data_IF_617046954324
#
_entry.id   IF_617046954324
#
_cell.length_a   1.000
_cell.length_b   1.000
_cell.length_c   1.000
_cell.angle_alpha   90.00
_cell.angle_beta   90.00
_cell.angle_gamma   90.00
#
_symmetry.space_group_name_H-M   'P 1'
#
loop_
_entity.id
_entity.type
_entity.pdbx_description
1 polymer ?
#
# COMPACT_ATOMS: atom_id res chain seq x y z
N UNK A 1 2.43 36.76 20.43
CA UNK A 1 4.01 36.46 20.89
C UNK A 1 3.94 36.10 21.89
N UNK A 2 4.07 35.07 22.55
CA UNK A 2 4.70 35.16 23.70
C UNK A 2 5.85 35.40 23.73
N UNK A 3 6.72 35.92 25.18
CA UNK A 3 7.78 36.43 25.17
C UNK A 3 8.99 35.69 25.69
N UNK A 4 9.01 34.52 24.52
CA UNK A 4 9.98 33.43 24.61
C UNK A 4 11.15 33.10 23.32
N UNK A 5 10.35 33.79 22.51
CA UNK A 5 10.82 33.78 20.84
C UNK A 5 10.73 32.74 20.34
N UNK A 6 10.11 31.65 20.89
CA UNK A 6 9.76 30.46 20.20
C UNK A 6 8.49 30.40 18.58
N UNK A 7 8.62 30.04 17.91
CA UNK A 7 7.88 29.96 16.34
C UNK A 7 7.05 28.62 17.15
N UNK A 8 5.45 28.83 17.40
CA UNK A 8 4.87 27.37 17.57
C UNK A 8 4.85 27.05 16.38
N UNK A 9 5.06 25.58 16.26
CA UNK A 9 4.70 24.89 14.73
C UNK A 9 3.61 25.15 14.72
N UNK A 10 3.30 25.47 13.47
CA UNK A 10 1.58 25.64 13.33
C UNK A 10 0.88 24.21 13.41
N UNK A 11 0.13 24.30 13.66
CA UNK A 11 -0.80 22.80 14.04
C UNK A 11 -1.13 21.80 13.01
N UNK A 12 -0.57 20.72 12.65
CA UNK A 12 -0.38 20.04 12.15
C UNK A 12 -2.12 19.60 11.54
N UNK A 13 -2.36 20.84 10.53
CA UNK A 13 -4.03 20.38 10.14
C UNK A 13 -4.17 18.83 10.27
N UNK A 14 -5.03 18.26 10.72
CA UNK A 14 -5.62 16.88 10.01
C UNK A 14 -5.77 17.16 8.63
N UNK A 15 -4.92 16.10 7.78
CA UNK A 15 -5.28 16.50 6.43
C UNK A 15 -6.80 16.49 6.46
N UNK A 16 -7.50 17.17 5.70
CA UNK A 16 -9.06 16.83 5.83
C UNK A 16 -9.38 15.66 4.92
N UNK A 17 -9.86 14.77 5.23
CA UNK A 17 -10.09 13.11 5.09
C UNK A 17 -11.38 13.68 3.33
N UNK A 18 -10.38 13.57 2.20
CA UNK A 18 -10.92 13.91 1.50
C UNK A 18 -11.96 12.60 1.05
N UNK A 19 -13.44 12.90 0.62
CA UNK A 19 -14.60 12.11 0.94
C UNK A 19 -14.99 12.03 -0.73
N UNK A 20 -14.87 10.96 -1.39
CA UNK A 20 -15.01 11.11 -3.18
C UNK A 20 -16.82 10.81 -2.95
N UNK A 21 -16.96 11.80 -4.00
CA UNK A 21 -18.54 11.80 -4.55
C UNK A 21 -18.89 10.37 -4.83
N UNK A 22 -20.38 10.39 -4.57
CA UNK A 22 -20.90 8.43 -4.82
C UNK A 22 -20.02 8.17 -6.73
N UNK A 23 -20.06 9.05 -7.36
CA UNK A 23 -19.98 8.72 -8.99
C UNK A 23 -18.56 7.61 -8.85
N UNK A 24 -17.43 8.80 -8.53
CA UNK A 24 -15.95 8.43 -8.33
C UNK A 24 -15.84 6.73 -7.21
N UNK A 25 -16.61 6.60 -6.53
CA UNK A 25 -16.78 5.50 -5.48
C UNK A 25 -17.51 4.36 -6.62
N UNK A 26 -18.53 5.02 -7.48
CA UNK A 26 -18.97 3.76 -8.19
C UNK A 26 -17.78 3.61 -9.27
N UNK A 27 -17.31 4.22 -9.87
CA UNK A 27 -16.47 4.37 -10.37
C UNK A 27 -15.05 3.08 -10.36
N UNK A 28 -14.65 3.45 -8.52
CA UNK A 28 -13.99 2.47 -8.07
C UNK A 28 -14.25 1.31 -8.13
N UNK A 29 -15.34 1.15 -7.69
CA UNK A 29 -15.78 -0.25 -7.37
C UNK A 29 -16.05 -0.93 -9.08
N UNK A 30 -16.41 -0.22 -9.64
CA UNK A 30 -16.45 -0.86 -11.23
C UNK A 30 -15.24 -1.26 -11.87
N UNK A 31 -13.96 -0.39 -11.86
CA UNK A 31 -12.79 -0.86 -12.11
C UNK A 31 -12.16 -2.16 -11.27
N UNK A 32 -12.71 -2.14 -9.93
CA UNK A 32 -11.96 -3.48 -9.27
C UNK A 32 -12.91 -4.52 -9.80
N UNK A 33 -14.31 -4.83 -9.59
CA UNK A 33 -15.05 -5.34 -10.42
C UNK A 33 -14.29 -6.13 -11.77
N UNK A 34 -14.10 -5.01 -12.79
CA UNK A 34 -13.68 -5.36 -13.74
C UNK A 34 -12.42 -6.17 -13.88
N UNK A 35 -11.16 -5.93 -12.82
CA UNK A 35 -10.39 -6.50 -12.42
C UNK A 35 -10.49 -7.81 -12.16
N UNK A 36 -11.41 -8.02 -11.35
CA UNK A 36 -11.86 -9.27 -10.78
C UNK A 36 -12.03 -10.40 -11.65
N UNK A 37 -13.23 -10.14 -12.87
CA UNK A 37 -13.67 -10.96 -13.80
C UNK A 37 -12.44 -11.18 -14.45
N UNK A 38 -11.56 -10.10 -15.16
CA UNK A 38 -10.13 -10.45 -15.72
C UNK A 38 -9.45 -11.58 -14.84
N UNK A 39 -9.17 -11.66 -13.66
CA UNK A 39 -8.43 -12.27 -12.73
C UNK A 39 -9.34 -14.00 -12.98
N UNK A 40 -10.97 -14.07 -12.65
CA UNK A 40 -11.41 -14.83 -12.84
C UNK A 40 -11.57 -15.60 -14.84
N UNK A 41 -11.05 -15.08 -15.98
CA UNK A 41 -11.25 -15.31 -17.08
C UNK A 41 -9.72 -16.12 -17.17
N UNK A 42 -8.59 -15.63 -16.85
CA UNK A 42 -7.08 -16.26 -16.68
C UNK A 42 -7.50 -17.34 -15.49
N UNK A 43 -7.82 -17.50 -14.13
CA UNK A 43 -8.26 -18.90 -13.43
C UNK A 43 -8.70 -19.84 -14.11
N UNK A 44 -9.89 -19.70 -15.05
CA UNK A 44 -10.42 -20.18 -16.24
C UNK A 44 -9.53 -21.15 -16.80
N UNK A 45 -8.74 -20.21 -17.78
CA UNK A 45 -7.62 -20.54 -18.70
C UNK A 45 -7.28 -21.73 -17.75
N UNK A 46 -6.18 -21.36 -16.39
CA UNK A 46 -5.49 -22.21 -15.90
C UNK A 46 -6.12 -23.42 -15.36
N UNK A 47 -7.07 -24.00 -15.14
CA UNK A 47 -8.17 -25.22 -14.80
C UNK A 47 -8.54 -25.43 -16.33
N UNK A 48 -8.69 -25.57 -16.77
CA UNK A 48 -9.15 -25.81 -18.18
C UNK A 48 -7.44 -26.18 -18.67
N UNK A 49 -6.76 -25.59 -18.88
CA UNK A 49 -5.05 -26.23 -19.12
C UNK A 49 -4.42 -27.34 -17.86
N UNK A 50 -5.17 -27.50 -17.02
CA UNK A 50 -5.09 -28.14 -15.62
C UNK A 50 -5.79 -29.76 -16.03
N UNK A 51 -7.11 -29.76 -16.67
CA UNK A 51 -7.80 -31.02 -16.71
C UNK A 51 -7.22 -31.90 -16.89
N UNK A 52 -6.82 -32.59 -15.57
CA UNK A 52 -6.56 -34.10 -15.49
C UNK A 52 -8.26 -34.78 -15.16
N UNK A 53 -8.69 -35.25 -15.50
CA UNK A 53 -10.02 -36.35 -15.90
C UNK A 53 -11.12 -35.80 -15.08
N UNK A 54 -11.23 -34.95 -14.31
CA UNK A 54 -12.91 -34.08 -14.03
C UNK A 54 -12.84 -32.83 -14.23
N UNK A 55 -13.08 -32.38 -15.55
CA UNK A 55 -13.57 -30.82 -15.51
C UNK A 55 -14.98 -30.23 -14.91
N UNK A 56 -16.19 -31.01 -15.15
CA UNK A 56 -17.13 -30.46 -14.36
C UNK A 56 -16.83 -30.68 -13.00
N UNK A 57 -16.50 -31.11 -12.29
CA UNK A 57 -16.03 -31.74 -10.57
C UNK A 57 -14.87 -30.20 -10.52
N UNK A 58 -14.67 -29.89 -11.06
CA UNK A 58 -13.40 -28.43 -10.99
C UNK A 58 -14.14 -27.23 -11.14
N UNK A 59 -14.98 -26.89 -12.13
CA UNK A 59 -16.19 -25.87 -12.41
C UNK A 59 -17.06 -26.13 -11.18
N UNK A 60 -17.29 -27.33 -10.72
CA UNK A 60 -18.55 -27.21 -9.38
C UNK A 60 -18.07 -26.61 -7.96
N UNK A 61 -16.38 -26.71 -8.35
CA UNK A 61 -15.61 -26.16 -6.95
C UNK A 61 -15.43 -24.99 -7.29
N UNK A 62 -15.51 -24.59 -8.45
CA UNK A 62 -14.90 -22.88 -8.46
C UNK A 62 -16.46 -21.99 -7.94
N UNK A 63 -17.54 -22.84 -8.02
CA UNK A 63 -18.78 -21.86 -8.02
C UNK A 63 -19.24 -22.23 -6.66
N UNK A 64 -18.90 -23.44 -5.77
CA UNK A 64 -18.99 -23.55 -4.92
C UNK A 64 -18.44 -22.59 -3.72
N UNK A 65 -16.90 -22.07 -4.23
CA UNK A 65 -15.50 -21.70 -2.87
C UNK A 65 -15.06 -21.46 -3.75
N UNK A 66 -14.39 -20.78 -5.15
CA UNK A 66 -13.44 -20.49 -5.63
C UNK A 66 -13.56 -18.69 -5.38
N UNK A 67 -13.32 -17.99 -4.43
CA UNK A 67 -13.57 -17.09 -3.93
C UNK A 67 -12.03 -16.73 -4.24
N UNK A 68 -12.20 -14.92 -4.76
CA UNK A 68 -10.44 -14.06 -4.41
C UNK A 68 -10.40 -13.49 -3.39
N UNK A 69 -10.23 -14.51 -2.39
CA UNK A 69 -9.77 -14.28 -0.96
C UNK A 69 -8.74 -14.87 -0.66
N UNK A 70 -7.94 -14.37 -0.11
CA UNK A 70 -6.80 -15.01 0.90
C UNK A 70 -5.14 -13.83 0.64
N UNK A 71 -3.65 -14.47 0.72
CA UNK A 71 -2.98 -13.44 0.77
C UNK A 71 -1.60 -13.84 -0.14
N UNK A 72 -2.78 -14.37 -1.17
CA UNK A 72 -1.56 -15.46 -2.12
C UNK A 72 -2.27 -13.65 -3.77
N UNK A 73 -1.22 -14.10 -4.92
CA UNK A 73 -2.07 -13.27 -5.94
C UNK A 73 -3.44 -13.77 -6.01
N UNK A 74 -4.14 -13.17 -6.94
CA UNK A 74 -5.89 -13.16 -6.65
C UNK A 74 -6.24 -14.25 -7.58
N UNK A 75 -5.27 -14.90 -8.79
CA UNK A 75 -5.61 -15.61 -9.46
C UNK A 75 -5.08 -17.26 -8.70
N UNK A 76 -3.99 -17.28 -7.41
CA UNK A 76 -3.69 -18.25 -7.18
C UNK A 76 -4.66 -18.32 -6.10
N UNK A 77 -5.41 -17.10 -5.39
CA UNK A 77 -6.30 -17.40 -4.34
C UNK A 77 -7.81 -18.59 -5.00
N UNK A 78 -7.77 -18.03 -5.90
CA UNK A 78 -9.13 -18.19 -6.64
C UNK A 78 -8.71 -20.25 -7.02
N UNK A 79 -7.85 -20.41 -7.73
CA UNK A 79 -7.08 -21.83 -7.80
C UNK A 79 -7.11 -22.75 -6.49
N UNK A 80 -6.82 -21.67 -5.62
CA UNK A 80 -6.40 -22.72 -4.47
C UNK A 80 -7.97 -23.10 -3.75
N UNK A 81 -8.62 -22.06 -3.63
CA UNK A 81 -9.80 -22.09 -2.75
C UNK A 81 -10.91 -23.49 -3.85
N UNK A 82 -10.61 -23.01 -5.19
CA UNK A 82 -11.56 -24.24 -5.65
C UNK A 82 -10.83 -25.47 -5.52
N UNK A 83 -9.48 -25.51 -5.12
CA UNK A 83 -9.01 -26.51 -5.31
C UNK A 83 -9.09 -27.75 -3.51
N UNK A 84 -9.01 -26.80 -2.73
CA UNK A 84 -9.20 -26.71 -1.18
C UNK A 84 -10.67 -27.42 -1.35
N UNK A 85 -11.26 -27.15 -1.45
CA UNK A 85 -12.93 -27.51 -1.92
C UNK A 85 -13.01 -29.09 -2.02
N UNK A 86 -13.03 -29.63 -0.76
CA UNK A 86 -13.41 -31.51 -0.65
C UNK A 86 -15.17 -31.65 -0.41
N UNK A 87 -15.51 -30.50 -0.34
CA UNK A 87 -17.24 -30.92 0.11
C UNK A 87 -17.65 -29.77 -1.14
N UNK A 88 -18.62 -30.83 -2.07
CA UNK A 88 -19.49 -29.88 -2.65
C UNK A 88 -20.86 -30.56 -2.82
N UNK A 89 -21.70 -29.57 -2.78
CA UNK A 89 -23.33 -29.34 -2.56
C UNK A 89 -23.63 -30.93 -3.51
N UNK A 90 -24.62 -31.85 -3.30
CA UNK A 90 -25.06 -32.65 -4.57
C UNK A 90 -26.08 -31.81 -5.69
N UNK A 91 -26.58 -31.08 -5.38
CA UNK A 91 -27.28 -29.77 -6.22
C UNK A 91 -25.91 -29.10 -7.26
N UNK A 92 -25.15 -28.93 -6.88
CA UNK A 92 -23.78 -28.57 -8.01
C UNK A 92 -23.08 -29.46 -8.44
N UNK A 93 -22.58 -30.45 -8.16
CA UNK A 93 -22.70 -32.28 -8.85
C UNK A 93 -23.57 -31.70 -9.77
N UNK A 94 -24.77 -31.95 -10.11
CA UNK A 94 -25.76 -32.61 -10.90
C UNK A 94 -25.98 -31.58 -11.94
N UNK A 95 -25.66 -29.71 -11.45
CA UNK A 95 -25.98 -28.82 -12.60
C UNK A 95 -24.44 -28.52 -13.16
N UNK A 96 -23.63 -29.02 -13.04
CA UNK A 96 -21.98 -28.78 -12.87
C UNK A 96 -21.84 -29.68 -14.43
N UNK A 97 -22.74 -31.06 -14.81
CA UNK A 97 -22.37 -31.97 -15.46
C UNK A 97 -23.05 -31.36 -16.82
N UNK A 98 -22.89 -30.17 -17.15
CA UNK A 98 -22.59 -29.50 -18.69
C UNK A 98 -21.33 -29.24 -19.19
N UNK A 99 -20.78 -28.95 -18.17
CA UNK A 99 -19.37 -28.33 -18.30
C UNK A 99 -18.94 -27.51 -18.88
N UNK A 100 -19.79 -26.58 -19.36
CA UNK A 100 -19.78 -25.10 -19.37
C UNK A 100 -19.86 -23.85 -18.44
N UNK A 101 -18.77 -22.82 -18.37
CA UNK A 101 -18.82 -22.29 -17.68
C UNK A 101 -20.04 -21.17 -17.51
N UNK A 102 -20.91 -20.89 -16.49
CA UNK A 102 -22.28 -20.28 -16.28
C UNK A 102 -21.38 -18.89 -16.23
N UNK A 103 -22.00 -17.97 -16.85
CA UNK A 103 -21.57 -16.54 -17.10
C UNK A 103 -22.48 -15.91 -15.50
N UNK A 104 -23.64 -16.16 -15.54
CA UNK A 104 -24.14 -15.79 -14.27
C UNK A 104 -23.55 -16.10 -12.98
N UNK A 105 -23.30 -17.34 -12.46
CA UNK A 105 -22.49 -18.20 -11.84
C UNK A 105 -21.30 -17.30 -11.42
N UNK A 106 -20.54 -16.77 -12.63
CA UNK A 106 -19.34 -16.47 -12.60
C UNK A 106 -19.49 -14.78 -12.01
N UNK A 107 -20.30 -13.91 -12.52
CA UNK A 107 -21.12 -12.62 -11.89
C UNK A 107 -20.68 -12.58 -10.66
N UNK A 108 -21.80 -13.58 -10.11
CA UNK A 108 -22.16 -13.88 -8.70
C UNK A 108 -20.53 -13.98 -7.83
N UNK A 109 -19.57 -15.01 -8.48
CA UNK A 109 -18.74 -15.00 -7.48
C UNK A 109 -17.99 -14.04 -7.94
N UNK A 110 -17.63 -13.14 -8.60
CA UNK A 110 -16.95 -11.74 -8.78
C UNK A 110 -17.44 -10.81 -7.90
N UNK A 111 -18.56 -10.46 -7.45
CA UNK A 111 -19.39 -9.93 -6.94
C UNK A 111 -18.92 -10.59 -5.24
N UNK A 112 -19.43 -11.81 -4.85
CA UNK A 112 -18.84 -12.68 -3.88
C UNK A 112 -17.53 -11.88 -3.53
N UNK A 113 -16.50 -12.15 -4.17
CA UNK A 113 -14.97 -11.68 -4.24
C UNK A 113 -14.87 -10.23 -4.27
N UNK A 114 -15.24 -9.81 -4.55
CA UNK A 114 -15.36 -7.93 -4.22
C UNK A 114 -15.94 -7.30 -2.67
N UNK A 115 -17.09 -8.34 -2.51
CA UNK A 115 -17.67 -7.95 -1.18
C UNK A 115 -16.73 -8.32 0.08
N UNK A 116 -16.03 -10.14 -0.30
CA UNK A 116 -15.15 -10.73 1.03
C UNK A 116 -14.26 -9.80 0.79
N UNK A 117 -13.16 -9.62 -0.25
CA UNK A 117 -12.32 -8.63 -0.20
C UNK A 117 -12.23 -6.87 0.81
N UNK A 118 -13.53 -6.19 0.25
CA UNK A 118 -13.90 -5.15 0.69
C UNK A 118 -13.98 -5.29 2.65
N UNK A 119 -15.01 -6.40 3.35
CA UNK A 119 -14.78 -6.98 4.12
C UNK A 119 -13.59 -6.94 5.07
N UNK A 120 -13.09 -7.66 4.10
CA UNK A 120 -11.85 -8.81 5.06
C UNK A 120 -10.66 -6.99 5.60
N UNK A 121 -10.92 -6.05 4.88
CA UNK A 121 -10.23 -4.96 4.87
C UNK A 121 -10.52 -4.12 5.96
N UNK A 122 -12.48 -3.83 5.53
CA UNK A 122 -12.89 -3.43 6.61
C UNK A 122 -12.66 -3.75 7.94
N UNK A 123 -12.86 -5.28 8.52
CA UNK A 123 -12.53 -6.05 9.57
C UNK A 123 -10.88 -5.76 10.10
N UNK A 124 -10.09 -5.57 9.45
CA UNK A 124 -8.35 -5.86 9.47
C UNK A 124 -8.46 -4.62 9.89
N UNK A 125 -8.91 -3.46 9.33
CA UNK A 125 -8.30 -2.23 9.44
C UNK A 125 -10.07 -1.17 9.85
N UNK A 126 -10.68 -1.63 11.24
CA UNK A 126 -11.95 -1.09 11.62
C UNK A 126 -11.27 0.23 11.52
N UNK A 127 -10.48 1.06 11.45
CA UNK A 127 -10.66 2.78 11.26
C UNK A 127 -11.06 2.96 9.34
N UNK A 128 -10.82 2.44 8.85
CA UNK A 128 -10.83 2.40 6.78
C UNK A 128 -12.62 2.49 6.53
N UNK A 129 -12.62 3.28 6.08
CA UNK A 129 -14.43 4.04 5.47
C UNK A 129 -14.58 2.54 4.64
N UNK A 130 -16.23 2.16 4.38
CA UNK A 130 -15.93 1.48 3.16
C UNK A 130 -15.61 1.59 1.79
N UNK A 131 -15.76 3.44 1.27
CA UNK A 131 -15.28 3.88 0.10
C UNK A 131 -13.68 3.71 0.15
N UNK A 132 -12.74 3.75 1.02
CA UNK A 132 -11.77 4.04 1.18
C UNK A 132 -11.03 2.49 0.93
N UNK A 133 -11.63 1.92 1.73
CA UNK A 133 -11.43 0.10 1.37
C UNK A 133 -11.20 -0.03 0.01
N UNK A 134 -12.46 0.50 -0.83
CA UNK A 134 -12.48 0.03 -2.68
C UNK A 134 -11.23 0.66 -3.41
N UNK A 135 -11.02 2.21 -2.56
CA UNK A 135 -10.12 2.48 -3.61
C UNK A 135 -8.87 2.13 -3.01
N UNK A 136 -8.48 1.77 -1.90
CA UNK A 136 -7.44 0.96 -1.68
C UNK A 136 -7.19 -0.17 -2.39
N UNK A 137 -8.34 -1.23 -2.68
CA UNK A 137 -8.32 -2.17 -3.65
C UNK A 137 -8.13 -1.98 -5.16
N UNK A 138 -9.06 -1.09 -5.50
CA UNK A 138 -8.26 -0.53 -7.35
C UNK A 138 -7.29 0.19 -7.49
N UNK A 139 -6.69 0.41 -6.33
CA UNK A 139 -4.58 0.43 -6.37
C UNK A 139 -4.11 -0.41 -6.09
N UNK A 140 -4.07 -1.44 -5.58
CA UNK A 140 -3.68 -2.74 -5.67
C UNK A 140 -4.25 -4.05 -6.10
N UNK A 141 -4.88 -3.43 -7.29
CA UNK A 141 -5.53 -4.11 -8.49
C UNK A 141 -6.22 -5.26 -7.86
N UNK A 142 -6.88 -5.20 -6.82
CA UNK A 142 -7.59 -6.49 -5.97
C UNK A 142 -6.80 -7.38 -5.27
N UNK A 143 -5.66 -7.10 -5.42
CA UNK A 143 -4.49 -7.92 -4.70
C UNK A 143 -4.56 -7.88 -2.86
N UNK A 144 -5.12 -8.30 -2.18
CA UNK A 144 -5.21 -8.02 -1.08
C UNK A 144 -3.97 -7.76 -0.27
N UNK A 145 -2.80 -8.42 -0.46
CA UNK A 145 -1.73 -8.33 0.43
C UNK A 145 -1.09 -7.29 -0.20
N UNK A 146 -0.59 -6.87 -1.29
CA UNK A 146 -0.48 -5.50 -2.22
C UNK A 146 -1.72 -4.21 -1.21
N UNK A 147 -2.92 -4.47 -1.66
CA UNK A 147 -3.59 -3.35 -0.97
C UNK A 147 -3.43 -2.89 0.53
N UNK A 148 -3.32 -4.00 1.14
CA UNK A 148 -2.87 -3.87 2.71
C UNK A 148 -1.21 -3.18 3.31
N UNK A 149 -0.76 -3.49 2.31
CA UNK A 149 0.70 -2.58 2.14
C UNK A 149 0.67 -1.20 1.84
N UNK A 150 -0.22 -0.99 0.54
CA UNK A 150 -0.38 0.37 0.54
C UNK A 150 -0.87 1.05 1.64
N UNK A 151 -2.30 0.41 2.42
CA UNK A 151 -3.18 1.07 3.43
C UNK A 151 -1.52 1.67 4.40
N UNK A 152 -1.07 0.43 4.74
CA UNK A 152 -0.17 0.59 6.60
C UNK A 152 0.82 1.39 5.97
N UNK A 153 1.51 1.57 4.30
CA UNK A 153 2.75 2.58 4.07
C UNK A 153 1.55 3.99 3.79
N UNK A 154 0.38 4.21 3.40
CA UNK A 154 -0.07 5.51 3.39
C UNK A 154 -0.40 6.37 5.10
N UNK A 155 -0.69 5.19 5.82
CA UNK A 155 -1.17 5.88 6.79
C UNK A 155 -0.09 5.89 8.04
N UNK A 156 1.35 5.51 7.57
CA UNK A 156 2.64 5.84 8.38
C UNK A 156 3.23 7.04 8.20
N UNK A 157 3.05 7.53 6.83
CA UNK A 157 3.40 9.08 6.38
C UNK A 157 3.06 9.77 7.05
N UNK A 158 1.58 9.56 7.80
CA UNK A 158 1.10 11.19 8.64
C UNK A 158 1.95 11.24 9.66
N UNK A 159 3.07 10.56 9.96
CA UNK A 159 3.83 11.53 11.06
C UNK A 159 4.84 11.35 10.83
N UNK A 160 6.11 12.10 10.10
CA UNK A 160 7.27 11.89 9.70
C UNK A 160 7.57 13.37 10.79
N UNK A 161 8.13 13.04 11.53
CA UNK A 161 9.06 14.82 12.61
C UNK A 161 9.73 15.13 11.33
N UNK A 162 9.75 16.33 10.46
CA UNK A 162 10.69 16.68 10.07
C UNK A 162 12.38 16.81 10.79
N UNK A 163 12.96 16.23 9.73
CA UNK A 163 14.39 16.00 10.75
C UNK A 163 14.54 17.63 11.13
N UNK A 164 15.52 18.07 12.32
CA UNK A 164 15.30 19.34 12.85
C UNK A 164 16.20 20.00 12.28
N UNK A 165 16.24 21.27 11.70
CA UNK A 165 17.10 22.25 10.99
C UNK A 165 18.32 21.97 11.41
N UNK A 166 19.81 21.62 10.65
CA UNK A 166 21.19 21.23 10.91
C UNK A 166 21.35 22.34 11.27
N UNK A 167 21.75 22.77 12.62
CA UNK A 167 22.49 23.97 13.27
C UNK A 167 23.50 24.58 12.43
N UNK A 168 23.48 25.16 11.57
CA UNK A 168 24.84 25.83 10.73
C UNK A 168 25.57 25.70 12.11
N UNK A 169 26.84 25.09 12.15
CA UNK A 169 27.91 25.26 13.00
C UNK A 169 28.01 26.88 12.94
N UNK A 170 28.57 27.65 13.96
CA UNK A 170 28.70 28.72 14.12
C UNK A 170 30.47 28.77 13.53
N UNK A 171 30.09 29.88 12.34
CA UNK A 171 31.47 30.01 11.16
C UNK A 171 32.14 30.25 12.52
N UNK A 172 33.16 29.86 12.19
CA UNK A 172 34.71 30.19 13.48
C UNK A 172 34.98 31.60 12.89
N UNK A 173 34.62 32.60 13.53
CA UNK A 173 35.61 33.70 13.27
C UNK A 173 37.00 33.83 12.94
N UNK A 174 37.54 34.39 11.87
CA UNK A 174 38.96 34.07 12.13
C UNK A 174 39.76 34.93 13.16
N UNK A 175 40.25 34.28 14.00
CA UNK A 175 41.29 34.88 15.11
C UNK A 175 42.36 35.89 14.21
N UNK A 176 41.73 36.70 14.84
CA UNK A 176 43.05 38.02 14.26
C UNK A 176 44.54 38.18 14.64
N UNK A 177 45.27 38.09 13.33
CA UNK A 177 46.48 38.07 13.33
C UNK A 177 47.25 38.84 14.29
N UNK A 178 48.42 38.47 14.69
CA UNK A 178 48.94 39.36 16.24
C UNK A 178 49.78 40.54 15.22
N UNK A 179 49.39 41.46 15.36
CA UNK A 179 50.15 42.58 14.85
C UNK A 179 51.64 42.54 15.27
N UNK A 180 52.58 42.35 14.49
CA UNK A 180 54.17 42.52 14.53
C UNK A 180 54.39 43.91 14.83
N UNK A 181 55.13 43.87 16.31
CA UNK A 181 55.59 45.21 16.45
C UNK A 181 56.70 45.53 15.98
N UNK A 182 57.59 46.52 15.89
CA UNK A 182 58.57 46.64 15.18
C UNK A 182 59.50 46.81 16.42
N UNK A 183 60.97 46.00 16.05
CA UNK A 183 62.27 45.80 16.90
C UNK A 183 62.99 47.38 16.83
N UNK A 184 62.90 47.93 17.78
CA UNK A 184 63.95 48.91 17.97
C UNK A 184 65.42 48.33 18.03
N UNK A 185 66.40 48.81 17.41
CA UNK A 185 67.56 47.99 17.35
C UNK A 185 68.17 49.60 18.68
N UNK A 186 69.08 49.45 19.88
CA UNK A 186 69.34 49.75 20.55
C UNK A 186 70.31 49.99 20.91
N UNK A 187 71.85 50.18 20.50
CA UNK A 187 73.48 50.40 20.57
C UNK A 187 73.77 49.26 21.43
N UNK A 188 74.76 48.65 21.19
CA UNK A 188 76.08 48.52 22.33
C UNK A 188 77.23 49.20 21.92
N UNK A 189 78.28 50.16 22.12
CA UNK A 189 79.49 50.72 22.66
C UNK A 189 80.44 49.43 22.99
N UNK A 190 81.69 49.29 21.72
CA UNK A 190 82.58 48.74 22.60
C UNK A 190 83.83 49.65 22.02
N UNK A 191 84.67 50.37 23.47
CA UNK A 191 85.79 50.95 23.03
C UNK A 191 87.06 50.23 23.13
N UNK A 192 88.09 50.68 23.10
CA UNK A 192 89.65 50.32 23.20
C UNK A 192 90.55 50.23 21.80
N UNK A 193 91.15 50.96 21.29
CA UNK A 193 92.63 51.15 22.02
C UNK A 193 93.44 50.24 20.77
N UNK A 194 94.48 51.27 20.00
CA UNK A 194 96.00 50.54 19.04
C UNK A 194 96.49 51.05 18.74
#
# INVERSE_FOLDING_TARGET
MDGDGRWKQPPCWPQRRYIPYKQEQDEDKSQVVAKIDVTYKEACVRIDAGKRHMPHITLARLYESGVCIGLLDPVSNILTNTLATCRLSEALKAEASAGVVDPKRLQKMEQLSFDTLKAFLICFFPYLAGWEAVRYLRLGEADLLVTARLIVADRGRGCSPSPPPRRRAPSRRPLASPRSSPVTLGQSNLSVSG
#
